data_IF_111945069988
#
_entry.id   IF_111945069988
#
_cell.length_a   1.000
_cell.length_b   1.000
_cell.length_c   1.000
_cell.angle_alpha   90.00
_cell.angle_beta   90.00
_cell.angle_gamma   90.00
#
_symmetry.space_group_name_H-M   'P 1'
#
loop_
_entity.id
_entity.type
_entity.pdbx_description
1 polymer ?
#
# COMPACT_ATOMS: atom_id res chain seq x y z
N UNK A 1 -10.07 -2.62 29.02
CA UNK A 1 -10.01 -1.32 28.47
C UNK A 1 -9.71 -1.57 26.82
N UNK A 2 -10.67 -0.69 26.12
CA UNK A 2 -10.55 -0.41 24.80
C UNK A 2 -9.74 -0.01 24.06
N UNK A 3 -9.31 -0.12 23.70
CA UNK A 3 -7.66 0.76 23.14
C UNK A 3 -8.63 1.59 21.98
N UNK A 4 -8.00 3.08 22.01
CA UNK A 4 -9.15 3.86 20.95
C UNK A 4 -8.23 3.55 19.68
N UNK A 5 -7.15 3.87 19.29
CA UNK A 5 -6.45 3.02 18.00
C UNK A 5 -6.77 2.07 17.52
N UNK A 6 -7.25 0.68 18.10
CA UNK A 6 -7.65 -0.35 17.27
C UNK A 6 -9.00 -0.10 16.93
N UNK A 7 -10.23 0.70 17.75
CA UNK A 7 -11.24 0.91 17.58
C UNK A 7 -11.46 1.95 16.30
N UNK A 8 -10.36 3.01 15.98
CA UNK A 8 -10.07 3.34 15.16
C UNK A 8 -9.73 2.71 13.88
N UNK A 9 -9.18 2.09 13.64
CA UNK A 9 -8.78 1.11 13.01
C UNK A 9 -9.66 0.18 12.11
N UNK A 10 -10.58 -0.36 13.29
CA UNK A 10 -11.93 -1.11 12.86
C UNK A 10 -12.82 0.03 12.41
N UNK A 11 -13.06 1.22 12.73
CA UNK A 11 -14.10 1.61 12.05
C UNK A 11 -13.76 2.13 10.43
N UNK A 12 -12.17 2.50 10.57
CA UNK A 12 -11.94 2.59 8.66
C UNK A 12 -11.97 1.69 8.29
N UNK A 13 -11.68 0.41 8.55
CA UNK A 13 -11.82 -0.88 7.90
C UNK A 13 -13.28 -1.25 7.43
N UNK A 14 -14.28 -0.70 8.37
CA UNK A 14 -15.92 -1.17 7.74
C UNK A 14 -16.31 0.01 7.27
N UNK A 15 -15.63 1.00 6.78
CA UNK A 15 -15.86 2.44 6.06
C UNK A 15 -15.46 1.33 4.63
N UNK A 16 -14.05 0.84 4.42
CA UNK A 16 -13.57 0.89 3.17
C UNK A 16 -14.36 -0.62 2.78
N UNK A 17 -14.90 -1.34 3.77
CA UNK A 17 -15.65 -2.52 3.74
C UNK A 17 -17.00 -2.20 3.18
N UNK A 18 -17.30 -1.25 3.31
CA UNK A 18 -19.29 -0.65 2.85
C UNK A 18 -18.74 -0.16 1.58
N UNK A 19 -17.78 0.93 1.52
CA UNK A 19 -17.51 1.62 -0.02
C UNK A 19 -17.66 0.86 -1.26
N UNK A 20 -16.90 -0.75 -0.90
CA UNK A 20 -16.77 -1.37 -1.67
C UNK A 20 -17.65 -2.90 -1.61
N UNK A 21 -18.58 -2.32 -1.27
CA UNK A 21 -20.04 -3.73 -1.43
C UNK A 21 -19.56 -4.94 -0.91
N UNK A 22 -17.86 -5.22 0.19
CA UNK A 22 -17.47 -5.84 0.65
C UNK A 22 -16.74 -7.17 -0.82
N UNK A 23 -16.79 -6.53 -1.65
CA UNK A 23 -16.22 -7.43 -3.15
C UNK A 23 -14.63 -6.95 -3.09
N UNK A 24 -14.18 -7.53 -2.57
CA UNK A 24 -12.36 -7.83 -2.56
C UNK A 24 -12.11 -7.19 -3.64
N UNK A 25 -12.09 -8.11 -5.23
CA UNK A 25 -11.96 -7.51 -6.13
C UNK A 25 -12.13 -6.18 -6.35
N UNK A 26 -13.01 -5.58 -5.79
CA UNK A 26 -13.21 -3.95 -6.17
C UNK A 26 -12.38 -3.55 -5.46
N UNK A 27 -12.14 -3.79 -4.34
CA UNK A 27 -11.22 -3.33 -3.45
C UNK A 27 -9.92 -2.98 -3.68
N UNK A 28 -9.36 -4.27 -4.48
CA UNK A 28 -7.80 -4.54 -4.92
C UNK A 28 -7.64 -3.73 -6.25
N UNK A 29 -8.76 -3.85 -7.26
CA UNK A 29 -8.93 -3.07 -8.42
C UNK A 29 -8.54 -1.55 -8.04
N UNK A 30 -8.99 -0.67 -7.23
CA UNK A 30 -8.90 0.63 -6.89
C UNK A 30 -7.17 0.90 -6.35
N UNK A 31 -7.30 -0.34 -5.27
CA UNK A 31 -5.82 -0.19 -4.55
C UNK A 31 -4.78 0.21 -6.23
N UNK A 32 -4.96 -1.08 -6.87
CA UNK A 32 -3.84 -1.41 -8.17
C UNK A 32 -3.70 -0.18 -9.26
N UNK A 33 -4.90 1.02 -8.94
CA UNK A 33 -5.11 2.04 -10.43
C UNK A 33 -4.62 2.97 -9.08
N UNK A 34 -4.81 3.34 -8.00
CA UNK A 34 -3.75 4.37 -7.12
C UNK A 34 -2.42 4.26 -7.31
N UNK A 35 -1.89 2.77 -7.12
CA UNK A 35 -0.52 2.74 -7.24
C UNK A 35 -0.33 2.88 -8.18
N UNK A 36 -0.60 2.57 -9.65
CA UNK A 36 -0.11 2.99 -11.21
C UNK A 36 -0.07 4.72 -11.12
N UNK A 37 -1.21 5.30 -10.67
CA UNK A 37 -1.69 6.78 -10.63
C UNK A 37 -0.30 7.52 -9.91
N UNK A 38 0.57 6.95 -8.61
CA UNK A 38 1.18 7.64 -7.95
C UNK A 38 2.72 6.91 -8.20
N UNK A 39 2.78 5.78 -9.14
CA UNK A 39 3.80 5.33 -9.21
C UNK A 39 5.58 5.92 -9.23
N UNK A 40 5.38 7.13 -9.03
CA UNK A 40 6.48 8.06 -9.23
C UNK A 40 6.77 8.15 -7.75
N UNK A 41 5.81 8.44 -6.82
CA UNK A 41 6.03 8.38 -5.05
C UNK A 41 6.13 7.34 -4.37
N UNK A 42 6.57 6.33 -5.24
CA UNK A 42 6.84 4.68 -4.90
C UNK A 42 7.99 4.95 -4.76
N UNK A 43 8.97 5.07 -3.62
CA UNK A 43 10.57 4.91 -3.19
C UNK A 43 10.54 3.86 -4.18
N UNK A 44 11.15 3.95 -5.01
CA UNK A 44 11.92 2.83 -6.08
C UNK A 44 13.35 2.48 -5.54
N UNK A 45 13.61 1.78 -4.54
CA UNK A 45 14.94 1.02 -4.55
C UNK A 45 15.41 0.19 -6.01
N UNK A 46 15.73 1.42 -7.03
CA UNK A 46 16.15 0.39 -7.96
C UNK A 46 17.39 -0.04 -7.49
N UNK A 47 18.03 -1.25 -7.30
CA UNK A 47 19.45 -2.07 -6.35
C UNK A 47 20.69 -0.98 -6.25
N UNK A 48 21.06 -0.53 -5.74
CA UNK A 48 22.16 0.40 -5.75
C UNK A 48 23.24 -0.80 -6.61
N UNK A 49 23.69 -0.68 -7.53
CA UNK A 49 24.92 -1.60 -8.26
C UNK A 49 26.04 -1.06 -7.74
N UNK A 50 26.23 -1.94 -6.47
CA UNK A 50 27.57 -1.88 -6.48
C UNK A 50 28.80 -2.29 -7.41
N UNK A 51 29.15 -1.18 -7.84
CA UNK A 51 30.22 -1.14 -8.77
C UNK A 51 31.45 -2.13 -8.52
N UNK A 52 31.27 -3.03 -8.82
CA UNK A 52 32.88 -4.21 -8.83
C UNK A 52 34.01 -3.60 -9.20
N UNK A 53 34.60 -2.71 -8.55
CA UNK A 53 36.26 -1.99 -8.32
C UNK A 53 36.46 -3.60 -9.00
N UNK A 54 37.41 -3.44 -10.43
CA UNK A 54 37.94 -4.35 -11.24
C UNK A 54 39.27 -4.31 -9.71
N UNK A 55 39.70 -5.38 -9.00
CA UNK A 55 40.62 -5.18 -8.29
C UNK A 55 42.44 -5.80 -9.40
N UNK A 56 42.88 -4.46 -9.66
CA UNK A 56 43.67 -4.23 -10.92
C UNK A 56 45.20 -5.15 -10.21
#
# INVERSE_FOLDING_TARGET
>A
MKDPIVEEIREIRRQIEAENNGDFNQLFQKIFESQKKHSNKIVSRKPRILSQKKIA
#
